data_IF_295909811167
#
_entry.id   IF_295909811167
#
_cell.length_a   1.000
_cell.length_b   1.000
_cell.length_c   1.000
_cell.angle_alpha   90.00
_cell.angle_beta   90.00
_cell.angle_gamma   90.00
#
_symmetry.space_group_name_H-M   'P 1'
#
loop_
_entity.id
_entity.type
_entity.pdbx_description
1 polymer ?
#
# COMPACT_ATOMS: atom_id res chain seq x y z
N UNK A 1 -27.30 8.95 -12.95
CA UNK A 1 -26.24 8.36 -13.16
C UNK A 1 -25.72 8.55 -11.51
N UNK A 2 -25.02 9.83 -11.87
CA UNK A 2 -24.47 10.42 -10.77
C UNK A 2 -25.39 10.52 -9.28
N UNK A 3 -26.51 10.33 -9.40
CA UNK A 3 -27.11 10.66 -8.08
C UNK A 3 -27.68 9.25 -7.13
N UNK A 4 -27.49 8.57 -8.07
CA UNK A 4 -27.46 6.45 -7.78
C UNK A 4 -26.24 6.83 -6.72
N UNK A 5 -24.86 6.97 -7.35
CA UNK A 5 -23.94 6.67 -6.34
C UNK A 5 -23.52 7.39 -5.08
N UNK A 6 -24.37 8.81 -5.05
CA UNK A 6 -24.27 9.59 -3.90
C UNK A 6 -25.24 8.79 -2.92
N UNK A 7 -26.35 8.45 -3.20
CA UNK A 7 -27.36 7.89 -2.15
C UNK A 7 -26.37 6.22 -1.81
N UNK A 8 -25.74 5.93 -2.71
CA UNK A 8 -24.91 4.47 -1.73
C UNK A 8 -24.07 4.85 -0.76
N UNK A 9 -23.40 6.30 -0.84
CA UNK A 9 -22.25 7.02 -0.16
C UNK A 9 -23.24 7.17 0.85
N UNK A 10 -23.82 7.86 1.00
CA UNK A 10 -24.87 8.36 2.29
C UNK A 10 -25.23 7.13 2.88
N UNK A 11 -25.06 5.69 2.52
CA UNK A 11 -25.66 5.01 3.15
C UNK A 11 -23.98 4.09 3.88
N UNK A 12 -22.99 4.63 3.66
CA UNK A 12 -21.88 4.49 4.49
C UNK A 12 -21.70 4.95 6.05
N UNK A 13 -21.82 4.88 6.91
CA UNK A 13 -21.49 5.34 7.94
C UNK A 13 -20.68 6.78 8.06
N UNK A 14 -20.91 7.48 8.77
CA UNK A 14 -20.06 8.76 8.37
C UNK A 14 -18.54 8.46 9.01
N UNK A 15 -18.45 8.02 9.43
CA UNK A 15 -16.61 7.58 9.69
C UNK A 15 -16.42 5.90 9.02
N UNK A 16 -17.59 5.30 8.69
CA UNK A 16 -17.00 4.08 7.90
C UNK A 16 -16.32 4.26 6.36
N UNK A 17 -17.06 5.49 5.87
CA UNK A 17 -16.94 5.97 4.41
C UNK A 17 -15.59 6.15 4.29
N UNK A 18 -14.65 6.48 4.92
CA UNK A 18 -13.32 7.07 4.96
C UNK A 18 -12.65 5.55 5.28
N UNK A 19 -13.12 4.67 5.90
CA UNK A 19 -12.52 3.34 6.04
C UNK A 19 -12.35 2.64 4.79
N UNK A 20 -13.79 2.54 4.44
CA UNK A 20 -13.89 1.76 2.51
C UNK A 20 -12.70 2.27 1.88
N UNK A 21 -12.97 3.69 2.00
CA UNK A 21 -12.29 4.10 0.47
C UNK A 21 -10.63 4.37 0.69
N UNK A 22 -10.27 4.29 2.30
CA UNK A 22 -8.55 3.74 2.29
C UNK A 22 -8.25 2.74 1.65
N UNK A 23 -9.23 1.61 2.42
CA UNK A 23 -9.10 -0.01 1.46
C UNK A 23 -8.89 0.00 0.30
N UNK A 24 -9.89 0.55 -0.51
CA UNK A 24 -9.99 0.52 -1.66
C UNK A 24 -8.27 1.17 -2.81
N UNK A 25 -8.13 3.06 -1.80
CA UNK A 25 -6.95 3.32 -2.12
C UNK A 25 -6.30 2.45 -2.35
N UNK A 26 -5.74 1.67 -0.72
CA UNK A 26 -4.85 0.69 -0.69
C UNK A 26 -4.66 -0.44 -1.64
N UNK A 27 -6.09 -0.91 -2.27
CA UNK A 27 -6.05 -2.06 -2.48
C UNK A 27 -5.43 -1.51 -4.34
N UNK A 28 -6.07 -0.53 -5.05
CA UNK A 28 -5.50 0.01 -6.10
C UNK A 28 -3.78 0.29 -6.07
N UNK A 29 -3.45 0.71 -5.08
CA UNK A 29 -1.86 1.36 -4.93
C UNK A 29 -1.43 0.13 -4.85
N UNK A 30 -1.48 -1.32 -4.04
CA UNK A 30 -0.52 -2.54 -3.86
C UNK A 30 -1.23 -3.36 -5.35
N UNK A 31 -2.12 -3.47 -5.81
CA UNK A 31 -2.37 -4.06 -7.03
C UNK A 31 -1.41 -3.60 -8.44
N UNK A 32 -1.04 -2.51 -8.34
CA UNK A 32 -0.45 -1.36 -9.47
C UNK A 32 1.17 -1.84 -9.31
N UNK A 33 1.30 -1.61 -7.87
CA UNK A 33 2.98 -2.21 -7.39
C UNK A 33 2.95 -3.49 -7.83
N UNK A 34 2.24 -4.48 -7.53
CA UNK A 34 2.53 -5.79 -7.27
C UNK A 34 2.56 -6.19 -9.02
N UNK A 35 1.62 -5.55 -9.68
CA UNK A 35 2.14 -5.87 -11.17
C UNK A 35 3.07 -5.30 -11.61
N UNK A 36 3.71 -4.13 -11.47
CA UNK A 36 5.02 -3.62 -11.84
C UNK A 36 5.73 -4.55 -11.52
N UNK A 37 5.91 -5.05 -10.34
CA UNK A 37 6.94 -6.49 -9.57
C UNK A 37 7.02 -7.35 -9.93
N UNK A 38 5.81 -8.23 -10.37
CA UNK A 38 5.52 -9.44 -11.14
C UNK A 38 5.65 -8.90 -13.04
N UNK A 39 5.74 -8.24 -13.42
CA UNK A 39 6.22 -7.89 -14.89
C UNK A 39 7.70 -8.19 -15.10
N UNK A 40 8.84 -8.38 -14.22
CA UNK A 40 9.95 -8.58 -14.67
C UNK A 40 9.99 -10.67 -14.60
N UNK A 41 8.95 -11.03 -13.70
CA UNK A 41 9.53 -12.56 -13.75
C UNK A 41 8.43 -13.34 -15.24
N UNK A 42 9.18 -14.71 -14.85
CA UNK A 42 8.44 -15.80 -16.39
C UNK A 42 6.85 -16.06 -15.75
N UNK A 43 6.15 -16.32 -16.87
CA UNK A 43 4.53 -16.61 -15.92
C UNK A 43 4.65 -17.44 -15.01
N UNK A 44 5.44 -18.37 -15.13
CA UNK A 44 5.26 -19.58 -13.93
C UNK A 44 6.17 -18.84 -12.67
N UNK A 45 6.88 -17.77 -12.71
CA UNK A 45 7.62 -17.41 -11.58
C UNK A 45 6.91 -16.32 -10.35
N UNK A 46 5.90 -15.56 -10.96
CA UNK A 46 4.84 -14.77 -10.91
C UNK A 46 4.08 -15.79 -10.06
N UNK A 47 4.02 -14.32 -8.83
CA UNK A 47 3.56 -14.26 -7.76
C UNK A 47 1.98 -13.92 -7.94
N UNK A 48 1.24 -13.68 -7.09
CA UNK A 48 -0.04 -13.03 -7.08
C UNK A 48 0.50 -11.71 -6.97
N UNK A 49 -0.49 -11.13 -7.74
CA UNK A 49 -0.52 -9.32 -8.05
C UNK A 49 -0.94 -8.61 -6.25
N UNK A 50 -1.91 -9.42 -5.99
CA UNK A 50 -2.03 -8.61 -4.83
C UNK A 50 -1.91 -9.91 -3.56
N UNK A 51 -1.05 -9.67 -2.60
CA UNK A 51 -0.60 -10.33 -1.59
C UNK A 51 -1.43 -10.08 -0.54
N UNK A 52 -2.61 -11.34 -0.10
CA UNK A 52 -3.19 -10.99 1.04
C UNK A 52 -2.85 -10.36 2.37
N UNK A 53 -1.93 -11.23 2.92
CA UNK A 53 -1.10 -11.10 3.96
C UNK A 53 -0.38 -9.54 4.33
N UNK A 54 0.44 -9.22 3.38
CA UNK A 54 0.69 -7.96 2.70
C UNK A 54 -0.64 -6.64 2.85
N UNK A 55 -1.31 -6.88 2.38
CA UNK A 55 -2.72 -6.12 2.16
C UNK A 55 -2.93 -5.74 3.84
N UNK A 56 -3.44 -7.04 4.41
CA UNK A 56 -3.74 -7.19 5.75
C UNK A 56 -3.01 -6.49 6.84
N UNK A 57 -1.38 -6.64 6.68
CA UNK A 57 -0.79 -5.77 7.28
C UNK A 57 -0.66 -4.28 7.62
N UNK A 58 -1.04 -4.10 5.47
CA UNK A 58 -0.94 -2.60 5.27
C UNK A 58 -2.12 -2.07 6.02
N UNK A 59 -3.03 -2.69 5.69
CA UNK A 59 -4.52 -1.92 6.08
C UNK A 59 -4.37 -1.48 7.61
N UNK A 60 -4.09 -2.46 8.26
CA UNK A 60 -3.94 -2.77 10.16
C UNK A 60 -2.85 -1.37 10.36
N UNK A 61 -1.89 -1.30 9.47
CA UNK A 61 -1.09 0.22 9.30
C UNK A 61 -1.50 1.35 9.53
N UNK A 62 -2.07 1.27 8.22
CA UNK A 62 -3.33 2.44 7.63
C UNK A 62 -4.12 2.91 8.50
N UNK A 63 -5.06 1.75 9.31
CA UNK A 63 -5.71 2.30 10.62
C UNK A 63 -5.25 2.69 11.60
N UNK A 64 -4.58 2.21 12.26
CA UNK A 64 -3.28 2.53 13.55
C UNK A 64 -3.26 3.88 13.03
N UNK A 65 -2.24 3.83 11.99
CA UNK A 65 -1.81 5.75 11.43
C UNK A 65 -3.19 6.49 11.80
N UNK A 66 -4.44 6.27 10.80
CA UNK A 66 -5.73 6.64 10.92
C UNK A 66 -6.25 7.39 12.40
N UNK A 67 -5.50 6.35 13.12
CA UNK A 67 -6.65 6.22 14.58
C UNK A 67 -5.76 7.48 15.47
N UNK A 68 -4.10 7.72 14.85
CA UNK A 68 -3.49 8.35 16.02
C UNK A 68 -3.42 9.56 15.56
N UNK A 69 -4.03 10.63 16.51
CA UNK A 69 -4.32 11.71 15.79
C UNK A 69 -3.19 12.29 16.40
N UNK A 70 -2.20 12.07 17.55
CA UNK A 70 -1.04 12.48 17.96
C UNK A 70 0.01 12.15 16.72
N UNK A 71 0.92 13.50 16.47
CA UNK A 71 1.72 13.32 15.19
C UNK A 71 3.03 12.73 15.66
N UNK A 72 3.45 12.93 16.81
CA UNK A 72 4.66 11.95 17.46
C UNK A 72 4.47 10.54 17.45
N UNK A 73 3.06 10.17 17.86
CA UNK A 73 2.86 8.55 17.96
C UNK A 73 2.68 7.78 16.82
N UNK A 74 2.34 8.69 15.24
CA UNK A 74 1.96 8.32 14.20
C UNK A 74 3.59 8.25 13.41
N UNK A 75 4.92 8.99 13.50
CA UNK A 75 5.77 9.18 13.52
C UNK A 75 6.42 7.75 13.89
N UNK A 76 6.15 7.24 15.25
CA UNK A 76 6.91 6.65 15.74
C UNK A 76 6.37 5.16 15.12
N UNK A 77 5.02 4.82 14.98
CA UNK A 77 4.32 3.85 14.73
C UNK A 77 4.94 3.63 12.81
N UNK A 78 5.04 4.43 12.28
CA UNK A 78 5.78 4.54 11.03
C UNK A 78 7.11 4.11 11.00
N UNK A 79 7.84 5.03 12.10
CA UNK A 79 9.40 4.55 12.04
C UNK A 79 9.55 2.72 12.70
N UNK A 80 8.49 2.49 13.32
CA UNK A 80 8.74 0.75 14.02
C UNK A 80 8.20 -0.24 13.03
N UNK A 81 7.14 0.32 11.48
CA UNK A 81 6.28 -0.57 10.94
C UNK A 81 7.70 -0.28 9.64
N UNK A 82 8.31 0.59 9.14
CA UNK A 82 9.45 0.82 7.66
C UNK A 82 10.70 -0.25 8.65
N UNK A 83 10.90 0.14 9.83
CA UNK A 83 12.21 -0.87 9.89
C UNK A 83 11.52 -2.69 10.09
N UNK A 84 11.29 -3.10 10.48
CA UNK A 84 10.06 -3.96 10.32
C UNK A 84 9.76 -4.43 9.15
N UNK A 85 9.10 -3.64 8.08
CA UNK A 85 9.46 -3.98 6.89
C UNK A 85 10.43 -4.21 6.06
N UNK A 86 11.06 -3.28 6.07
CA UNK A 86 12.63 -3.54 5.61
C UNK A 86 13.46 -4.82 6.25
N UNK A 87 13.19 -4.88 7.30
CA UNK A 87 14.06 -6.33 8.37
C UNK A 87 13.74 -7.46 7.18
N UNK A 88 12.06 -7.63 7.17
CA UNK A 88 11.14 -8.64 6.60
C UNK A 88 11.72 -8.85 5.31
N UNK A 89 11.37 -7.52 4.72
CA UNK A 89 11.96 -7.76 3.42
C UNK A 89 13.13 -8.10 2.77
N UNK A 90 14.30 -7.74 4.01
CA UNK A 90 15.92 -8.34 3.68
C UNK A 90 15.91 -9.42 2.91
N UNK A 91 15.32 -10.95 3.02
CA UNK A 91 15.13 -11.60 2.43
C UNK A 91 14.35 -12.05 0.91
N UNK A 92 13.83 -10.87 0.55
CA UNK A 92 13.71 -11.18 -0.80
C UNK A 92 14.43 -10.61 -2.15
N UNK A 93 15.59 -11.19 -2.47
CA UNK A 93 16.62 -10.98 -3.03
C UNK A 93 16.43 -9.34 -3.46
N UNK A 94 16.12 -8.63 -2.90
CA UNK A 94 16.40 -7.29 -2.92
C UNK A 94 15.35 -6.32 -3.75
N UNK A 95 14.52 -7.07 -3.97
CA UNK A 95 13.28 -6.31 -4.66
C UNK A 95 11.85 -6.61 -3.76
N UNK A 96 11.81 -6.32 -2.31
CA UNK A 96 11.20 -6.56 -1.38
C UNK A 96 9.98 -5.41 -1.34
N UNK A 97 8.59 -5.98 -1.95
CA UNK A 97 7.54 -5.02 -2.10
C UNK A 97 7.22 -4.22 -0.52
N UNK A 98 7.48 -4.89 0.09
CA UNK A 98 6.97 -4.72 2.05
C UNK A 98 7.51 -3.41 2.30
N UNK A 99 8.35 -2.74 2.20
CA UNK A 99 8.95 -1.31 2.05
C UNK A 99 8.07 -0.82 1.54
N UNK A 100 7.98 -0.36 0.38
CA UNK A 100 7.34 0.52 -0.32
C UNK A 100 5.71 0.36 0.08
N UNK A 101 5.22 -0.90 0.42
CA UNK A 101 4.20 -1.00 0.81
C UNK A 101 3.01 -0.11 2.07
N UNK A 102 4.14 -0.23 2.57
CA UNK A 102 4.44 -0.11 4.27
C UNK A 102 4.49 1.38 4.24
N UNK A 103 4.92 2.53 3.41
CA UNK A 103 4.78 4.21 3.51
C UNK A 103 4.08 4.17 2.77
N UNK A 104 3.27 3.42 1.97
CA UNK A 104 2.00 4.09 0.69
C UNK A 104 1.39 4.10 1.69
N UNK A 105 0.63 2.32 2.54
CA UNK A 105 0.09 2.74 3.63
C UNK A 105 -0.38 3.08 4.74
N UNK A 106 1.00 3.85 5.31
CA UNK A 106 0.92 4.89 6.07
C UNK A 106 1.05 5.99 5.71
N UNK A 107 1.26 6.47 5.01
CA UNK A 107 0.73 8.35 4.04
C UNK A 107 -0.89 8.08 3.53
N UNK A 108 -1.65 6.85 3.11
CA UNK A 108 -2.82 6.94 3.21
C UNK A 108 -3.55 6.77 4.60
N UNK A 109 -3.12 6.04 5.61
CA UNK A 109 -3.59 6.58 6.90
C UNK A 109 -3.69 8.15 7.40
N UNK A 110 -2.45 8.90 7.23
CA UNK A 110 -2.16 10.42 7.52
C UNK A 110 -3.15 10.91 6.58
N UNK A 111 -3.75 10.36 5.57
CA UNK A 111 -4.61 11.66 4.52
C UNK A 111 -3.93 12.29 3.30
N UNK A 112 -2.29 11.92 3.19
CA UNK A 112 -1.89 12.57 2.48
C UNK A 112 -1.77 11.39 1.10
N UNK A 113 -3.10 11.55 0.50
CA UNK A 113 -3.01 11.06 -0.70
C UNK A 113 -1.98 11.38 -1.95
N UNK A 114 -2.04 12.55 -1.77
CA UNK A 114 -0.71 12.80 -3.17
C UNK A 114 0.33 12.09 -2.93
N UNK A 115 0.83 12.45 -1.99
CA UNK A 115 2.10 11.80 -1.31
C UNK A 115 2.24 10.48 -1.77
N UNK A 116 0.70 9.35 -1.38
CA UNK A 116 1.06 8.13 -1.81
C UNK A 116 0.99 7.85 -3.10
N UNK A 117 0.59 8.48 -3.80
CA UNK A 117 0.17 8.14 -5.37
C UNK A 117 1.50 8.55 -6.25
N UNK A 118 2.37 9.93 -5.55
CA UNK A 118 3.56 10.14 -6.01
C UNK A 118 4.92 8.55 -5.33
N UNK A 119 4.77 8.30 -4.33
CA UNK A 119 5.61 7.31 -4.32
C UNK A 119 4.87 5.90 -4.78
N UNK A 120 3.75 5.59 -4.80
CA UNK A 120 2.92 4.40 -5.76
C UNK A 120 3.96 4.70 -7.07
N UNK A 121 3.83 5.99 -7.53
CA UNK A 121 4.28 5.77 -9.01
C UNK A 121 6.09 6.06 -9.28
N UNK A 122 6.59 6.51 -8.30
CA UNK A 122 8.08 6.56 -8.31
C UNK A 122 8.11 4.63 -8.06
N UNK A 123 7.95 4.24 -7.20
CA UNK A 123 8.14 2.62 -6.43
C UNK A 123 7.71 1.67 -7.60
N UNK A 124 6.14 2.11 -8.68
CA UNK A 124 6.54 1.50 -9.77
C UNK A 124 7.21 1.71 -10.83
N UNK A 125 8.04 2.79 -11.31
CA UNK A 125 9.07 3.01 -12.02
C UNK A 125 10.42 2.58 -11.52
N UNK A 126 10.62 2.00 -10.33
CA UNK A 126 11.70 1.95 -9.40
C UNK A 126 11.32 0.07 -9.87
N UNK A 127 10.22 -0.34 -10.18
CA UNK A 127 10.13 -1.97 -10.88
C UNK A 127 10.43 -2.14 -11.69
N UNK A 128 9.63 -1.43 -12.46
CA UNK A 128 10.10 -1.20 -13.82
C UNK A 128 11.29 -1.06 -14.55
N UNK A 129 11.93 -0.58 -14.03
CA UNK A 129 13.48 -0.19 -14.55
C UNK A 129 14.29 -1.48 -13.85
N UNK A 130 14.16 -1.97 -12.68
CA UNK A 130 15.00 -2.67 -11.92
C UNK A 130 14.98 -3.99 -13.34
N UNK A 131 16.54 -4.31 -13.40
CA UNK A 131 17.17 -5.28 -13.91
C UNK A 131 16.08 -7.07 -13.26
N UNK A 132 15.65 -7.49 -14.34
CA UNK A 132 15.12 -8.78 -14.10
C UNK A 132 16.43 -9.99 -13.72
N UNK A 133 16.27 -10.30 -12.41
CA UNK A 133 17.74 -11.46 -12.47
C UNK A 133 17.11 -12.57 -12.91
N UNK A 134 17.15 -12.66 -14.61
CA UNK A 134 16.88 -14.53 -14.97
C UNK A 134 17.55 -15.49 -14.11
N UNK A 135 17.13 -16.15 -13.01
CA UNK A 135 17.87 -17.35 -12.86
C UNK A 135 16.57 -18.69 -12.75
#
# INVERSE_FOLDING_TARGET
>A
MWERISQWWDLLPDGGSGIFLLLIELVVALTAMGWAYNRGYRNTERGPILRLPLLTVAFGLALLVKHLHEPWWAAAVIAVGVVVAGFLGRNDNGRGLGLPVMLVAALLGFGMLISAAALTLVAMIAYLLSPVKKR
#
